data_IF_832507204453
#
_entry.id   IF_832507204453
#
_cell.length_a   1.000
_cell.length_b   1.000
_cell.length_c   1.000
_cell.angle_alpha   90.00
_cell.angle_beta   90.00
_cell.angle_gamma   90.00
#
_symmetry.space_group_name_H-M   'P 1'
#
loop_
_entity.id
_entity.type
_entity.pdbx_description
1 polymer ?
#
# COMPACT_ATOMS: atom_id res chain seq x y z
N UNK A 1 16.99 -27.48 10.39
CA UNK A 1 16.69 -26.31 9.91
C UNK A 1 16.42 -26.89 8.55
N UNK A 2 15.00 -26.13 8.00
CA UNK A 2 14.87 -27.10 6.57
C UNK A 2 15.49 -25.54 6.39
N UNK A 3 16.03 -25.98 4.59
CA UNK A 3 16.26 -25.13 3.92
C UNK A 3 15.51 -24.17 3.37
N UNK A 4 15.33 -22.70 3.21
CA UNK A 4 14.79 -22.05 2.39
C UNK A 4 15.12 -21.79 1.42
N UNK A 5 13.67 -22.31 0.42
CA UNK A 5 13.61 -22.12 -0.99
C UNK A 5 12.86 -20.84 -1.29
N UNK A 6 13.74 -19.97 -1.83
CA UNK A 6 12.72 -19.18 -2.10
C UNK A 6 11.70 -19.13 -3.68
N UNK A 7 11.03 -18.65 -3.46
CA UNK A 7 9.61 -19.02 -4.30
C UNK A 7 9.57 -17.79 -5.71
N UNK A 8 10.82 -16.82 -5.49
CA UNK A 8 10.59 -16.49 -6.54
C UNK A 8 12.60 -16.19 -6.91
N UNK A 9 12.93 -16.38 -7.76
CA UNK A 9 14.56 -15.29 -7.81
C UNK A 9 15.10 -14.20 -7.53
N UNK A 10 16.07 -14.14 -6.70
CA UNK A 10 16.42 -12.27 -6.32
C UNK A 10 16.40 -11.37 -7.58
N UNK A 11 15.97 -10.50 -7.31
CA UNK A 11 16.19 -9.40 -8.78
C UNK A 11 17.31 -9.19 -8.83
N UNK A 12 18.17 -9.16 -10.14
CA UNK A 12 19.88 -8.37 -10.53
C UNK A 12 19.86 -7.68 -9.88
N UNK A 13 20.64 -7.54 -8.45
CA UNK A 13 21.44 -6.09 -8.38
C UNK A 13 21.15 -4.72 -8.28
N UNK A 14 19.61 -4.85 -8.07
CA UNK A 14 18.77 -3.74 -7.80
C UNK A 14 18.12 -3.75 -6.56
N UNK A 15 17.79 -2.78 -5.38
CA UNK A 15 17.79 -2.59 -4.18
C UNK A 15 15.45 -2.56 -4.61
N UNK A 16 15.11 -3.37 -3.76
CA UNK A 16 14.31 -3.42 -3.55
C UNK A 16 13.20 -2.41 -3.19
N UNK A 17 11.87 -1.99 -4.08
CA UNK A 17 11.37 -0.78 -4.04
C UNK A 17 9.60 -1.34 -3.28
N UNK A 18 9.18 -0.78 -2.18
CA UNK A 18 7.35 -1.16 -1.97
C UNK A 18 6.85 0.04 -1.51
N UNK A 19 5.78 -0.21 -1.43
CA UNK A 19 4.62 0.70 -1.31
C UNK A 19 4.18 0.17 0.20
N UNK A 20 4.06 1.32 0.74
CA UNK A 20 3.66 1.38 2.52
C UNK A 20 1.96 1.20 2.29
N UNK A 21 1.01 0.42 2.70
CA UNK A 21 -0.50 0.89 2.65
C UNK A 21 -0.83 0.82 3.97
N UNK A 22 -2.05 1.61 4.25
CA UNK A 22 -2.29 1.90 5.24
C UNK A 22 -3.77 2.49 5.38
N UNK A 23 -4.71 2.03 6.26
CA UNK A 23 -5.79 2.81 6.77
C UNK A 23 -6.37 4.10 7.24
N UNK A 24 -5.11 4.23 8.41
CA UNK A 24 -5.74 4.99 9.83
C UNK A 24 -4.05 5.48 10.62
N UNK A 25 -3.61 5.30 11.59
CA UNK A 25 -2.77 6.47 12.05
C UNK A 25 -1.27 5.83 11.20
N UNK A 26 -1.08 4.88 10.89
CA UNK A 26 0.14 4.81 10.37
C UNK A 26 0.98 3.92 11.14
N UNK A 27 0.88 3.56 12.28
CA UNK A 27 1.88 3.26 13.47
C UNK A 27 3.08 2.24 12.80
N UNK A 28 2.09 1.31 12.52
CA UNK A 28 3.25 0.22 11.87
C UNK A 28 3.95 1.31 10.54
N UNK A 29 3.51 2.03 9.67
CA UNK A 29 4.25 2.50 8.78
C UNK A 29 5.31 3.29 8.97
N UNK A 30 5.11 3.85 9.86
CA UNK A 30 6.06 5.25 10.78
C UNK A 30 7.47 3.63 11.20
N UNK A 31 7.13 2.80 12.18
CA UNK A 31 7.98 2.14 13.03
C UNK A 31 9.09 1.44 11.55
N UNK A 32 8.25 1.17 10.29
CA UNK A 32 9.11 0.73 9.45
C UNK A 32 10.22 1.44 8.81
N UNK A 33 9.58 2.99 8.49
CA UNK A 33 10.36 4.10 7.90
C UNK A 33 11.63 4.14 8.98
N UNK A 34 11.06 4.03 10.28
CA UNK A 34 12.42 4.43 11.10
C UNK A 34 13.07 3.65 11.33
N UNK A 35 12.65 2.00 11.19
CA UNK A 35 13.78 1.12 11.70
C UNK A 35 14.77 1.09 10.26
N UNK A 36 14.10 1.28 8.52
CA UNK A 36 14.73 1.84 7.35
C UNK A 36 15.88 2.71 7.51
N UNK A 37 15.90 3.53 7.83
CA UNK A 37 16.39 5.26 8.55
C UNK A 37 17.85 4.35 9.64
N UNK A 38 17.20 3.31 10.40
CA UNK A 38 18.55 3.13 11.57
C UNK A 38 19.33 2.05 10.89
N UNK A 39 18.80 1.21 9.70
CA UNK A 39 19.40 0.46 8.87
C UNK A 39 20.47 1.22 7.46
N UNK A 40 19.86 2.03 7.05
CA UNK A 40 21.00 3.10 5.76
C UNK A 40 21.16 1.97 5.14
N UNK A 41 22.30 2.14 4.87
CA UNK A 41 22.67 1.46 3.35
C UNK A 41 22.86 0.09 3.55
N UNK A 42 22.37 -0.77 4.65
CA UNK A 42 22.27 -2.02 4.98
C UNK A 42 21.12 -2.53 4.56
N UNK A 43 19.90 -1.49 4.33
CA UNK A 43 18.18 -1.83 3.98
C UNK A 43 18.37 -2.59 2.73
N UNK A 44 18.13 -4.03 2.51
CA UNK A 44 18.03 -4.70 1.31
C UNK A 44 16.73 -3.97 0.82
N UNK A 45 15.92 -2.73 1.08
CA UNK A 45 14.72 -2.60 -0.29
C UNK A 45 14.67 -1.17 0.53
N UNK A 46 13.80 -0.56 -0.39
CA UNK A 46 13.10 1.16 -0.10
C UNK A 46 12.06 1.34 -0.36
N UNK A 47 11.54 2.52 0.82
CA UNK A 47 10.03 2.99 0.33
C UNK A 47 10.48 3.59 -0.78
N UNK A 48 9.12 3.37 -1.36
CA UNK A 48 8.82 4.09 -3.17
C UNK A 48 7.39 5.18 -3.46
N UNK A 49 6.55 4.72 -2.14
CA UNK A 49 5.26 5.41 -1.85
C UNK A 49 4.49 5.08 -0.83
N UNK A 50 3.86 5.72 -0.64
CA UNK A 50 2.55 5.39 1.24
C UNK A 50 1.43 5.74 -0.11
N UNK A 51 0.37 4.31 0.37
CA UNK A 51 -1.21 4.54 -0.29
C UNK A 51 -2.15 4.20 0.77
N UNK A 52 -3.25 5.12 0.88
CA UNK A 52 -4.03 5.00 1.70
C UNK A 52 -5.80 4.74 0.75
N UNK A 53 -6.52 3.91 1.09
CA UNK A 53 -7.70 3.82 0.67
C UNK A 53 -8.63 4.47 1.44
N UNK A 54 -8.26 5.50 2.66
CA UNK A 54 -8.95 6.68 3.68
C UNK A 54 -8.21 7.65 3.81
N UNK A 55 -8.30 8.85 3.03
CA UNK A 55 -7.30 9.60 2.56
C UNK A 55 -7.72 10.89 3.93
N UNK A 56 -9.18 10.72 4.35
CA UNK A 56 -9.77 11.86 5.30
C UNK A 56 -9.52 11.42 6.46
N UNK A 57 -9.29 10.12 6.51
CA UNK A 57 -9.14 9.78 8.28
C UNK A 57 -7.56 8.95 8.20
N UNK A 58 -7.18 9.15 7.53
CA UNK A 58 -5.38 8.13 7.48
C UNK A 58 -4.53 9.44 7.50
N UNK A 59 -3.28 8.51 8.56
CA UNK A 59 -1.79 9.69 8.98
C UNK A 59 -1.08 9.85 7.36
N UNK A 60 -1.34 9.14 5.85
CA UNK A 60 -0.83 8.70 4.89
C UNK A 60 0.04 10.44 4.18
N UNK A 61 -1.06 11.69 4.44
CA UNK A 61 -0.39 12.58 3.74
C UNK A 61 0.69 13.06 5.42
N UNK A 62 0.55 12.90 5.96
CA UNK A 62 1.50 13.58 7.03
C UNK A 62 2.46 12.99 7.32
N UNK A 63 2.52 11.67 7.12
CA UNK A 63 3.79 10.48 7.06
C UNK A 63 4.56 11.06 5.53
N UNK A 64 3.88 10.70 4.42
CA UNK A 64 4.57 11.05 2.98
C UNK A 64 5.50 12.62 3.40
N UNK A 65 4.73 13.48 3.50
CA UNK A 65 5.19 14.99 4.22
C UNK A 65 6.88 14.52 4.98
N UNK A 66 6.55 14.00 5.60
CA UNK A 66 7.86 14.22 6.67
C UNK A 66 9.01 12.99 6.36
N UNK A 67 8.32 11.98 5.23
CA UNK A 67 9.70 11.02 5.06
C UNK A 67 9.76 11.37 3.64
N UNK A 68 9.14 12.52 3.01
CA UNK A 68 9.59 12.77 1.72
C UNK A 68 9.25 11.59 -0.05
N UNK A 69 7.96 10.74 1.06
CA UNK A 69 7.52 9.81 0.07
C UNK A 69 6.22 10.38 -0.71
N UNK A 70 6.40 9.91 -1.75
CA UNK A 70 4.60 10.20 -2.30
C UNK A 70 3.49 9.67 -1.74
N UNK A 71 2.56 10.35 -2.27
CA UNK A 71 1.20 9.92 -1.39
C UNK A 71 0.26 8.91 -2.33
N UNK A 72 0.07 8.11 -2.40
CA UNK A 72 -1.06 7.43 -3.76
C UNK A 72 -2.16 7.17 -2.45
N UNK A 73 -3.83 8.06 -3.02
CA UNK A 73 -4.87 8.32 -2.45
C UNK A 73 -5.75 7.60 -3.56
N UNK A 74 -6.57 6.77 -2.94
CA UNK A 74 -7.85 5.97 -3.53
C UNK A 74 -8.89 5.50 -2.77
N UNK A 75 -9.69 6.67 -2.10
CA UNK A 75 -10.65 6.47 -1.67
C UNK A 75 -11.74 5.18 -1.99
N UNK A 76 -11.61 4.37 -0.99
CA UNK A 76 -12.71 3.22 -1.32
C UNK A 76 -13.86 3.24 -1.14
N UNK A 77 -14.58 4.46 -0.50
CA UNK A 77 -16.12 4.31 0.56
C UNK A 77 -16.35 5.72 -1.10
N UNK A 78 -15.74 6.13 -1.09
CA UNK A 78 -15.97 7.47 -2.28
C UNK A 78 -16.18 7.07 -3.91
N UNK A 79 -15.33 5.75 -3.79
CA UNK A 79 -14.98 4.87 -4.39
C UNK A 79 -16.80 4.02 -5.27
N UNK A 80 -16.94 3.36 -3.78
CA UNK A 80 -18.34 2.66 -3.79
C UNK A 80 -19.24 3.61 -4.17
N UNK A 81 -19.70 4.33 -3.50
CA UNK A 81 -20.68 5.44 -3.67
C UNK A 81 -20.59 5.88 -5.04
N UNK A 82 -19.63 6.30 -5.75
CA UNK A 82 -19.71 6.69 -6.95
C UNK A 82 -20.15 5.12 -7.74
N UNK A 83 -20.45 4.25 -7.53
CA UNK A 83 -20.98 2.91 -8.44
C UNK A 83 -22.62 2.93 -7.58
N UNK A 84 -22.44 3.51 -6.93
CA UNK A 84 -24.57 3.23 -6.53
C UNK A 84 -23.93 2.71 -5.06
N UNK A 85 -23.41 2.05 -4.56
CA UNK A 85 -23.09 1.33 -3.25
C UNK A 85 -22.78 2.07 -2.22
N UNK A 86 -23.78 1.88 -1.12
CA UNK A 86 -23.74 2.91 0.03
C UNK A 86 -22.89 2.42 1.01
N UNK A 87 -22.37 0.70 1.18
CA UNK A 87 -20.93 0.07 1.62
C UNK A 87 -20.40 -0.62 1.22
N UNK A 88 -19.05 -0.23 1.49
CA UNK A 88 -17.85 -1.18 0.44
C UNK A 88 -17.71 -2.85 0.98
N UNK A 89 -18.95 -3.62 0.37
CA UNK A 89 -18.63 -4.86 0.52
C UNK A 89 -18.65 -5.73 -0.63
N UNK A 90 -17.68 -7.06 -0.63
CA UNK A 90 -17.41 -7.60 -1.43
C UNK A 90 -18.46 -9.53 -1.42
N UNK A 91 -19.40 -9.31 -0.71
CA UNK A 91 -20.69 -10.77 -0.69
C UNK A 91 -21.54 -10.31 -1.92
N UNK A 92 -21.80 -9.29 -2.59
CA UNK A 92 -22.10 -9.78 -3.85
C UNK A 92 -21.50 -9.38 -5.03
N UNK A 93 -21.83 -10.47 -5.77
CA UNK A 93 -21.68 -10.12 -7.50
C UNK A 93 -20.52 -8.59 -8.11
N UNK A 94 -22.59 -7.91 -7.76
CA UNK A 94 -21.77 -6.63 -8.13
C UNK A 94 -20.44 -5.63 -7.16
N UNK A 95 -20.61 -5.79 -5.74
CA UNK A 95 -19.63 -5.46 -5.07
C UNK A 95 -18.28 -5.93 -5.22
N UNK A 96 -18.16 -7.70 -6.07
CA UNK A 96 -16.92 -8.19 -6.27
C UNK A 96 -16.57 -7.26 -7.69
N UNK A 97 -17.22 -7.20 -8.51
CA UNK A 97 -17.15 -5.62 -9.88
C UNK A 97 -16.46 -4.40 -9.61
N UNK A 98 -16.98 -4.05 -8.32
CA UNK A 98 -17.11 -2.24 -7.92
C UNK A 98 -15.33 -2.59 -7.34
N UNK A 99 -15.11 -3.95 -6.13
CA UNK A 99 -13.87 -3.92 -5.73
C UNK A 99 -12.49 -4.04 -6.66
N UNK A 100 -12.61 -5.17 -7.90
CA UNK A 100 -12.04 -5.52 -9.05
C UNK A 100 -11.59 -3.93 -10.13
N UNK A 101 -12.37 -3.10 -10.17
CA UNK A 101 -12.40 -1.65 -10.79
C UNK A 101 -11.72 -1.10 -9.78
N UNK A 102 -11.82 -0.71 -8.34
CA UNK A 102 -11.25 -0.08 -7.82
C UNK A 102 -9.61 -0.73 -7.85
N UNK A 103 -9.76 -1.83 -7.51
CA UNK A 103 -7.92 -2.40 -7.60
C UNK A 103 -7.57 -2.08 -8.42
N UNK A 104 -8.03 -2.43 -9.85
CA UNK A 104 -7.20 -1.91 -11.08
C UNK A 104 -6.77 -0.50 -11.30
N UNK A 105 -7.59 0.41 -10.70
CA UNK A 105 -7.62 1.71 -10.77
C UNK A 105 -6.36 2.16 -9.82
N UNK A 106 -6.31 1.13 -8.68
CA UNK A 106 -5.33 1.64 -7.93
C UNK A 106 -3.90 1.48 -8.63
N UNK A 107 -3.98 0.26 -9.26
CA UNK A 107 -2.51 -0.25 -9.67
C UNK A 107 -2.40 0.62 -11.11
N UNK A 108 -3.44 1.14 -11.47
CA UNK A 108 -2.81 2.26 -12.69
C UNK A 108 -2.17 3.59 -11.57
N UNK A 109 -2.93 3.85 -10.82
CA UNK A 109 -2.20 4.82 -9.86
C UNK A 109 -0.31 4.12 -9.60
N UNK A 110 -0.55 2.90 -9.57
CA UNK A 110 0.74 2.52 -8.86
C UNK A 110 1.87 2.80 -10.06
N UNK A 111 1.72 2.59 -10.97
CA UNK A 111 2.53 1.69 -12.26
C UNK A 111 3.74 3.44 -11.95
N UNK A 112 3.56 4.10 -11.96
CA UNK A 112 4.79 5.23 -12.08
C UNK A 112 6.34 5.46 -11.10
N UNK A 113 5.42 4.07 -9.79
CA UNK A 113 5.93 4.15 -8.74
C UNK A 113 7.04 3.00 -8.53
N UNK A 114 7.20 2.21 -9.53
CA UNK A 114 8.35 1.14 -9.86
C UNK A 114 8.52 0.19 -8.31
N UNK A 115 7.25 -0.18 -8.21
CA UNK A 115 7.10 -0.70 -6.56
C UNK A 115 6.92 -2.00 -7.17
N UNK A 116 8.21 -2.98 -6.42
CA UNK A 116 7.89 -4.61 -6.75
C UNK A 116 6.84 -4.90 -5.88
N UNK A 117 6.51 -4.79 -4.84
CA UNK A 117 6.05 -5.31 -3.76
C UNK A 117 5.34 -4.52 -2.69
N UNK A 118 4.41 -4.68 -2.00
CA UNK A 118 3.43 -4.12 -1.15
C UNK A 118 3.53 -4.82 -0.06
N UNK A 119 3.68 -3.43 1.47
CA UNK A 119 3.67 -4.27 2.79
C UNK A 119 2.53 -3.47 3.34
N UNK A 120 1.38 -3.98 3.89
CA UNK A 120 -0.02 -3.80 4.26
C UNK A 120 -0.07 -3.45 6.10
N UNK A 121 0.70 -2.54 6.02
CA UNK A 121 1.19 -1.19 7.31
C UNK A 121 0.12 -0.89 8.12
N UNK A 122 -1.13 -1.79 8.41
CA UNK A 122 -2.17 -1.41 8.94
C UNK A 122 -3.58 -0.71 7.85
N UNK A 123 -3.08 -1.68 6.24
CA UNK A 123 -4.24 -1.90 5.29
C UNK A 123 -5.13 -2.95 5.87
N UNK A 124 -6.74 -1.85 5.80
CA UNK A 124 -7.73 -2.40 6.66
C UNK A 124 -8.62 -3.07 5.70
N UNK A 125 -8.88 -5.06 5.74
CA UNK A 125 -9.54 -5.72 4.67
C UNK A 125 -10.90 -5.50 5.15
N UNK A 126 -11.89 -5.32 4.10
CA UNK A 126 -13.27 -4.98 3.89
C UNK A 126 -13.61 -6.48 4.48
N UNK A 127 -14.47 -5.88 6.05
CA UNK A 127 -15.35 -6.73 6.68
C UNK A 127 -16.94 -6.55 6.21
#
# INVERSE_FOLDING_TARGET
MSAIRPLLPPPPGATSRFALFLSGSGTNAEQVLEHLRQLGDKAGCVPAAIVTDAPETSRARELGARYGLPVVEHDIRAFYLAHGETRVSIATPRGQEIRQAWTDALRAKLADTAVDFGVFAGFVPLT
#
